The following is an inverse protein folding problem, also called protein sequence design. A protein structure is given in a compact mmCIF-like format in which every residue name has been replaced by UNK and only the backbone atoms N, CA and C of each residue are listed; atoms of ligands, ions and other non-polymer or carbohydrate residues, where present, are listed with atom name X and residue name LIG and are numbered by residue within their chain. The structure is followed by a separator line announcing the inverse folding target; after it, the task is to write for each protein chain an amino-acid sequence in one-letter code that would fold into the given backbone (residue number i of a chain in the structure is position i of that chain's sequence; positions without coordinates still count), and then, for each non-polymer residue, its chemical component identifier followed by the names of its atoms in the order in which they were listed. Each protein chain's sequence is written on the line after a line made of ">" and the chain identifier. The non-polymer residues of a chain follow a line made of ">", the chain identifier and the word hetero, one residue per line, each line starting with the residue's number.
data_IF_271953741047
#
_entry.id   IF_271953741047
#
_cell.length_a   1.000
_cell.length_b   1.000
_cell.length_c   1.000
_cell.angle_alpha   90.00
_cell.angle_beta   90.00
_cell.angle_gamma   90.00
#
_symmetry.space_group_name_H-M   'P 1'
#
loop_
_entity.id
_entity.type
_entity.pdbx_description
1 polymer ?
#
# COMPACT_ATOMS: atom_id res chain seq x y z
N UNK A 1 -19.70 -40.23 -3.61
CA UNK A 1 -21.09 -40.04 -3.73
C UNK A 1 -21.93 -39.60 -2.67
N UNK A 2 -21.75 -38.84 -2.49
CA UNK A 2 -22.92 -37.94 -1.13
C UNK A 2 -23.10 -36.30 -1.29
N UNK A 3 -24.20 -36.33 -1.90
CA UNK A 3 -25.22 -34.90 -1.60
C UNK A 3 -24.50 -33.63 -0.72
N UNK A 4 -23.73 -32.92 -1.45
CA UNK A 4 -23.81 -31.45 -0.66
C UNK A 4 -25.06 -31.09 -0.48
N UNK A 5 -25.97 -30.85 0.49
CA UNK A 5 -27.05 -29.77 0.65
C UNK A 5 -25.88 -28.35 1.69
N UNK A 6 -25.68 -27.16 0.78
CA UNK A 6 -25.60 -26.36 1.09
C UNK A 6 -27.32 -25.66 1.61
N UNK A 7 -27.40 -24.86 2.50
CA UNK A 7 -28.48 -24.04 2.96
C UNK A 7 -28.18 -22.93 2.24
N UNK A 8 -29.63 -22.90 1.06
CA UNK A 8 -29.45 -22.24 0.52
C UNK A 8 -30.08 -20.41 0.98
N UNK A 9 -30.28 -20.33 2.53
CA UNK A 9 -30.71 -19.56 3.21
C UNK A 9 -29.92 -18.01 3.61
N UNK A 10 -28.50 -18.14 3.59
CA UNK A 10 -27.43 -17.23 4.22
C UNK A 10 -27.02 -16.61 2.87
N UNK A 11 -27.24 -16.93 1.34
CA UNK A 11 -26.59 -16.07 0.24
C UNK A 11 -28.09 -15.17 0.44
N UNK A 12 -29.17 -15.02 0.63
CA UNK A 12 -30.36 -14.42 0.19
C UNK A 12 -30.49 -12.99 0.89
N UNK A 13 -29.86 -12.60 1.67
CA UNK A 13 -29.62 -11.04 2.40
C UNK A 13 -28.31 -10.28 2.45
N UNK A 14 -27.73 -10.83 1.47
CA UNK A 14 -26.41 -9.91 1.22
C UNK A 14 -26.64 -9.39 -0.41
N UNK A 15 -27.93 -9.47 -1.28
CA UNK A 15 -27.77 -9.11 -2.46
C UNK A 15 -28.11 -7.53 -2.38
N UNK A 16 -27.81 -6.55 -2.53
CA UNK A 16 -28.29 -5.58 -2.52
C UNK A 16 -27.32 -3.98 -2.58
N UNK A 17 -26.00 -4.19 -2.06
CA UNK A 17 -25.19 -3.19 -2.38
C UNK A 17 -24.30 -3.51 -3.15
N UNK A 18 -24.34 -3.09 -4.13
CA UNK A 18 -23.26 -2.99 -5.31
C UNK A 18 -22.31 -1.83 -5.07
N UNK A 19 -21.32 -2.28 -3.92
CA UNK A 19 -20.20 -1.04 -3.65
C UNK A 19 -19.37 -1.44 -5.16
N UNK A 20 -19.57 0.23 -5.26
CA UNK A 20 -18.55 1.04 -6.49
C UNK A 20 -17.45 1.28 -5.90
N UNK A 21 -16.76 0.32 -5.62
CA UNK A 21 -15.40 0.92 -5.22
C UNK A 21 -14.30 1.66 -6.29
N UNK A 22 -13.88 2.61 -6.26
CA UNK A 22 -12.46 3.37 -7.00
C UNK A 22 -10.99 2.85 -6.34
N UNK A 23 -9.94 2.73 -7.52
CA UNK A 23 -8.69 2.35 -6.63
C UNK A 23 -8.17 3.52 -6.35
N UNK A 24 -7.68 3.94 -5.53
CA UNK A 24 -6.72 4.57 -4.47
C UNK A 24 -6.28 5.44 -5.48
N UNK A 25 -5.39 7.04 -4.38
CA UNK A 25 -5.02 8.12 -4.93
C UNK A 25 -3.49 7.84 -5.70
N UNK A 26 -3.53 8.79 -6.34
CA UNK A 26 -1.81 9.54 -7.70
C UNK A 26 -1.56 8.66 -7.40
N UNK A 27 -0.72 8.40 -6.13
CA UNK A 27 0.04 7.18 -5.58
C UNK A 27 1.96 7.91 -5.82
N UNK A 28 2.59 7.33 -4.88
CA UNK A 28 4.41 7.43 -4.63
C UNK A 28 5.14 6.73 -5.08
N UNK A 29 6.00 6.91 -5.76
CA UNK A 29 6.62 5.79 -6.96
C UNK A 29 8.19 6.12 -6.68
N UNK A 30 8.70 7.22 -6.11
CA UNK A 30 10.44 7.31 -5.51
C UNK A 30 10.57 7.75 -4.32
N UNK A 31 11.88 7.36 -3.81
CA UNK A 31 12.00 7.98 -2.51
C UNK A 31 12.54 9.73 -2.73
N UNK A 32 12.39 10.23 -3.35
CA UNK A 32 12.29 11.71 -3.78
C UNK A 32 10.94 12.39 -2.98
N UNK A 33 10.11 11.92 -4.04
CA UNK A 33 8.51 12.15 -3.92
C UNK A 33 7.87 12.04 -2.61
N UNK A 34 8.14 10.32 -1.89
CA UNK A 34 7.72 10.66 -0.42
C UNK A 34 8.44 11.23 0.23
N UNK A 35 9.58 11.81 -0.09
CA UNK A 35 10.36 13.06 1.33
C UNK A 35 9.66 14.14 0.91
N UNK A 36 8.88 14.28 0.07
CA UNK A 36 8.76 15.90 -0.28
C UNK A 36 7.44 15.84 -0.42
N UNK A 37 6.06 14.92 0.41
CA UNK A 37 4.76 14.62 0.57
C UNK A 37 4.11 14.54 -0.35
N UNK A 38 4.82 13.71 -1.20
CA UNK A 38 4.37 13.22 -2.24
C UNK A 38 3.94 14.23 -3.50
N UNK A 39 4.53 15.63 -3.58
CA UNK A 39 5.12 16.19 -4.06
C UNK A 39 5.76 15.95 -5.68
N UNK A 40 5.66 16.16 -6.88
CA UNK A 40 6.16 15.60 -8.00
C UNK A 40 5.40 16.07 -8.95
N UNK A 41 4.15 17.02 -9.26
CA UNK A 41 3.87 17.33 -10.73
C UNK A 41 4.26 18.38 -11.06
N UNK A 42 5.32 19.31 -10.60
CA UNK A 42 5.37 20.35 -10.73
C UNK A 42 6.87 20.40 -10.26
N UNK A 43 7.08 19.96 -9.21
CA UNK A 43 8.30 19.96 -8.73
C UNK A 43 9.30 18.44 -9.11
N UNK A 44 8.65 17.25 -9.88
CA UNK A 44 9.61 16.48 -9.92
C UNK A 44 10.72 16.99 -10.97
N UNK A 45 11.39 16.02 -11.13
CA UNK A 45 12.87 16.53 -11.89
C UNK A 45 13.03 15.30 -13.18
N UNK A 46 13.86 15.64 -14.05
CA UNK A 46 13.83 14.52 -15.25
C UNK A 46 13.83 13.20 -15.39
N UNK A 47 14.58 12.99 -13.80
CA UNK A 47 14.96 11.23 -13.63
C UNK A 47 13.00 10.48 -13.15
N UNK A 48 12.25 11.47 -12.44
CA UNK A 48 11.29 10.73 -11.52
C UNK A 48 10.00 11.21 -12.63
N UNK A 49 10.04 12.70 -13.33
CA UNK A 49 8.98 13.29 -13.96
C UNK A 49 8.03 12.32 -14.29
N UNK A 50 8.37 11.33 -15.18
CA UNK A 50 7.56 10.29 -15.86
C UNK A 50 6.62 9.78 -15.13
N UNK A 51 7.01 9.60 -13.54
CA UNK A 51 5.88 8.59 -12.80
C UNK A 51 5.03 9.99 -12.95
N UNK A 52 5.22 11.31 -12.82
CA UNK A 52 4.10 12.37 -11.85
C UNK A 52 3.68 13.04 -12.84
N UNK A 53 4.40 13.23 -13.98
CA UNK A 53 3.91 14.68 -14.91
C UNK A 53 4.95 14.31 -16.02
N UNK A 54 4.78 13.57 -17.36
CA UNK A 54 5.52 13.68 -18.00
C UNK A 54 5.97 14.63 -18.76
N UNK A 55 5.46 16.16 -18.93
CA UNK A 55 5.90 17.17 -19.36
C UNK A 55 7.36 17.13 -18.70
N UNK A 56 7.35 16.84 -17.32
CA UNK A 56 9.13 17.28 -17.00
C UNK A 56 9.84 16.56 -17.20
N UNK A 57 10.16 15.66 -18.20
CA UNK A 57 11.03 15.16 -18.84
C UNK A 57 11.85 15.90 -19.29
N UNK A 58 10.99 16.86 -20.15
CA UNK A 58 11.49 18.05 -20.93
C UNK A 58 12.43 19.32 -20.37
N UNK A 59 11.75 19.34 -19.12
CA UNK A 59 12.52 20.21 -17.86
C UNK A 59 13.83 19.79 -17.06
N UNK A 60 14.85 20.52 -17.80
CA UNK A 60 16.19 20.62 -17.09
C UNK A 60 15.86 21.47 -15.90
N UNK A 61 16.81 20.98 -14.74
CA UNK A 61 16.43 21.72 -13.40
C UNK A 61 18.13 21.96 -13.03
N UNK A 62 18.28 23.13 -13.59
CA UNK A 62 19.90 23.66 -12.94
C UNK A 62 21.02 23.16 -14.17
N UNK A 63 22.15 23.63 -13.76
CA UNK A 63 23.61 23.04 -14.39
C UNK A 63 23.36 21.66 -14.64
N UNK A 64 23.74 21.17 -13.11
CA UNK A 64 23.98 19.67 -13.26
C UNK A 64 23.35 18.64 -14.08
N UNK A 65 21.73 18.73 -14.21
CA UNK A 65 20.97 17.92 -15.30
C UNK A 65 21.27 18.35 -16.51
N UNK A 66 21.80 19.74 -16.87
CA UNK A 66 22.23 19.79 -18.58
C UNK A 66 23.41 18.64 -18.67
N UNK A 67 24.42 18.58 -18.14
CA UNK A 67 25.27 17.82 -18.28
C UNK A 67 25.11 16.02 -18.56
N UNK A 68 23.99 15.26 -18.29
CA UNK A 68 23.67 14.06 -18.56
C UNK A 68 23.13 13.63 -19.84
N UNK A 69 23.66 12.87 -20.17
CA UNK A 69 23.01 12.44 -21.23
C UNK A 69 21.30 11.23 -21.05
N UNK A 70 21.65 10.59 -19.75
CA UNK A 70 20.58 9.81 -19.06
C UNK A 70 21.09 9.57 -17.98
N UNK A 71 19.83 8.69 -16.90
CA UNK A 71 20.57 7.92 -15.86
C UNK A 71 18.82 6.60 -15.72
N UNK A 72 19.65 5.94 -15.22
CA UNK A 72 19.03 4.28 -14.94
C UNK A 72 18.53 4.48 -13.62
N UNK A 73 17.54 4.22 -13.07
CA UNK A 73 17.17 4.07 -11.40
C UNK A 73 15.85 3.26 -11.47
N UNK A 74 16.93 2.24 -10.05
CA UNK A 74 15.77 1.32 -9.07
C UNK A 74 15.07 2.24 -7.80
N UNK A 75 13.75 1.87 -7.74
CA UNK A 75 12.98 2.37 -7.16
C UNK A 75 11.63 1.29 -6.42
N UNK A 76 11.94 1.65 -5.11
CA UNK A 76 11.62 0.38 -3.93
C UNK A 76 10.99 2.02 -2.92
N UNK A 77 9.37 2.02 -3.06
CA UNK A 77 8.59 2.48 -1.98
C UNK A 77 7.64 1.30 -1.38
N UNK A 78 7.69 1.89 -0.12
CA UNK A 78 6.54 1.50 0.87
C UNK A 78 5.73 2.70 1.63
N UNK A 79 4.87 3.41 0.30
CA UNK A 79 4.39 4.16 0.97
C UNK A 79 3.16 4.16 2.07
N UNK A 80 2.38 3.19 2.51
CA UNK A 80 2.02 3.63 3.94
C UNK A 80 1.95 2.00 4.37
N UNK A 81 2.15 2.05 5.42
CA UNK A 81 2.11 0.69 6.20
C UNK A 81 1.28 1.11 7.58
N UNK A 82 0.25 0.77 7.86
CA UNK A 82 -0.60 0.70 9.07
C UNK A 82 -0.38 -0.31 10.23
N UNK A 83 -0.57 -0.01 11.33
CA UNK A 83 -0.25 -0.61 12.99
C UNK A 83 -0.96 -1.68 12.38
N UNK A 84 -2.01 -1.89 11.51
CA UNK A 84 -2.99 -3.51 11.74
C UNK A 84 -2.41 -3.96 10.72
N UNK A 85 -2.04 -3.36 9.75
CA UNK A 85 -1.25 -4.19 8.49
C UNK A 85 0.09 -5.11 8.83
N UNK A 86 1.08 -4.01 9.60
CA UNK A 86 2.18 -5.08 10.25
C UNK A 86 1.66 -5.82 11.36
N UNK A 87 0.95 -5.96 12.48
CA UNK A 87 0.31 -6.69 13.17
C UNK A 87 -0.21 -7.91 12.62
N UNK A 88 -1.02 -8.24 11.71
CA UNK A 88 -1.47 -8.95 10.56
C UNK A 88 -0.30 -9.59 9.93
N UNK A 89 0.73 -8.84 9.49
CA UNK A 89 2.05 -9.30 8.86
C UNK A 89 2.54 -10.39 9.82
N UNK A 90 2.70 -9.58 10.95
CA UNK A 90 3.10 -10.46 12.08
C UNK A 90 2.71 -11.59 12.53
N UNK A 91 1.70 -11.32 12.53
CA UNK A 91 0.67 -12.78 12.85
C UNK A 91 1.01 -14.32 12.06
N UNK A 92 0.57 -13.67 10.78
CA UNK A 92 1.30 -14.74 9.83
C UNK A 92 1.89 -14.92 10.06
N UNK A 93 3.16 -14.27 9.89
CA UNK A 93 4.86 -14.74 10.13
C UNK A 93 5.22 -15.92 10.80
N UNK A 94 4.71 -15.18 12.08
CA UNK A 94 4.84 -16.06 12.86
C UNK A 94 3.97 -17.17 13.55
N UNK A 95 2.84 -17.69 12.56
CA UNK A 95 1.90 -18.77 12.34
C UNK A 95 1.17 -19.03 13.97
N UNK A 96 0.80 -17.66 14.21
CA UNK A 96 0.13 -17.99 15.82
C UNK A 96 -0.70 -19.06 16.14
N UNK A 97 -1.82 -18.99 15.10
CA UNK A 97 -3.01 -19.91 14.79
C UNK A 97 -1.54 -21.51 14.95
N UNK A 98 -1.18 -21.62 14.32
CA UNK A 98 -0.54 -23.34 13.94
C UNK A 98 -0.07 -23.88 14.72
N UNK A 99 0.80 -22.50 15.79
CA UNK A 99 1.66 -22.58 17.14
C UNK A 99 0.28 -23.22 18.17
N UNK A 100 -0.99 -22.23 18.21
CA UNK A 100 -1.47 -22.98 19.03
C UNK A 100 -1.93 -24.50 18.97
N UNK A 101 -2.46 -24.78 17.63
CA UNK A 101 -2.96 -26.09 16.99
C UNK A 101 -2.00 -26.82 17.57
N UNK A 102 -0.70 -26.76 17.39
CA UNK A 102 0.45 -27.83 17.47
C UNK A 102 0.57 -28.10 18.95
N UNK A 103 0.64 -26.73 19.77
CA UNK A 103 0.51 -27.20 21.05
C UNK A 103 -0.46 -27.78 21.62
N UNK A 104 -2.00 -27.77 21.30
CA UNK A 104 -2.55 -28.35 21.59
C UNK A 104 -2.19 -29.60 21.53
N UNK A 105 -2.52 -30.27 20.26
CA UNK A 105 -1.92 -31.59 20.13
C UNK A 105 -1.27 -32.33 20.59
N UNK A 106 0.35 -31.54 21.06
CA UNK A 106 1.27 -32.27 21.71
C UNK A 106 0.48 -32.93 23.41
N UNK A 107 -0.25 -31.49 23.60
CA UNK A 107 -0.52 -31.56 24.95
C UNK A 107 -1.69 -32.84 24.67
N UNK A 108 -2.53 -33.18 24.08
CA UNK A 108 -3.07 -33.91 23.91
C UNK A 108 -2.43 -35.34 23.78
N UNK A 109 -1.22 -35.15 23.24
CA UNK A 109 -0.59 -36.70 23.13
C UNK A 109 0.32 -36.82 24.49
N UNK A 110 0.96 -35.89 24.87
CA UNK A 110 2.15 -36.03 26.07
C UNK A 110 1.07 -34.83 27.86
N UNK A 111 0.35 -35.18 28.24
CA UNK A 111 0.07 -34.14 28.99
C UNK A 111 0.96 -33.54 29.83
N UNK A 112 1.44 -33.07 30.02
CA UNK A 112 2.47 -32.20 30.49
C UNK A 112 2.50 -30.99 30.69
N UNK A 113 3.11 -30.19 32.17
CA UNK A 113 3.11 -29.28 32.84
C UNK A 113 3.93 -27.99 31.41
N UNK A 114 4.73 -29.04 31.08
CA UNK A 114 5.77 -27.85 29.89
C UNK A 114 4.71 -27.74 28.24
N UNK A 115 4.22 -28.77 28.20
CA UNK A 115 3.04 -28.52 26.94
C UNK A 115 2.12 -28.02 27.37
N UNK A 116 1.87 -27.73 28.22
CA UNK A 116 0.90 -26.59 28.60
C UNK A 116 1.19 -25.45 28.74
N UNK A 117 1.85 -25.42 29.38
CA UNK A 117 2.82 -23.92 29.02
C UNK A 117 2.75 -23.04 27.95
N UNK A 118 3.33 -24.19 26.99
CA UNK A 118 3.36 -24.28 25.53
C UNK A 118 2.20 -23.60 25.08
N UNK A 119 0.91 -24.13 25.58
CA UNK A 119 -0.05 -23.66 24.61
C UNK A 119 -0.43 -22.40 25.73
N UNK A 120 -0.60 -22.04 26.57
CA UNK A 120 -0.56 -20.89 27.57
C UNK A 120 0.42 -19.58 26.83
N UNK A 121 1.21 -19.97 26.22
CA UNK A 121 2.06 -18.54 25.43
C UNK A 121 1.43 -18.53 23.89
N UNK A 122 0.84 -19.69 23.61
CA UNK A 122 0.49 -19.66 22.05
C UNK A 122 -0.82 -18.95 22.00
N UNK A 123 -1.66 -19.47 22.88
CA UNK A 123 -2.92 -18.72 22.92
C UNK A 123 -3.07 -17.18 23.14
N UNK A 124 -2.14 -16.97 24.50
CA UNK A 124 -1.73 -15.58 24.67
C UNK A 124 -1.36 -14.32 23.56
N UNK A 125 -0.73 -15.05 23.20
CA UNK A 125 0.09 -14.96 21.75
C UNK A 125 -0.68 -14.14 20.62
N UNK A 126 -1.82 -15.30 20.12
CA UNK A 126 -2.85 -15.15 19.61
C UNK A 126 -3.69 -14.30 19.90
N UNK A 127 -4.55 -14.42 21.60
CA UNK A 127 -5.16 -13.16 21.72
C UNK A 127 -4.83 -11.84 21.83
N UNK A 128 -3.09 -11.32 22.19
CA UNK A 128 -2.72 -10.25 21.86
C UNK A 128 -2.77 -10.09 20.43
N UNK A 129 -2.50 -10.75 19.65
CA UNK A 129 -2.33 -10.13 18.35
C UNK A 129 -3.89 -9.92 17.28
N UNK A 130 -4.65 -10.35 17.75
CA UNK A 130 -6.19 -10.35 17.98
C UNK A 130 -6.80 -8.60 18.72
N UNK A 131 -6.64 -8.51 19.68
CA UNK A 131 -7.06 -7.77 20.48
C UNK A 131 -6.10 -5.98 19.70
N UNK A 132 -4.89 -6.14 18.97
CA UNK A 132 -4.25 -5.39 18.59
C UNK A 132 -4.92 -4.93 17.37
N UNK A 133 -5.74 -5.88 16.47
CA UNK A 133 -6.14 -5.99 15.24
C UNK A 133 -7.48 -5.62 15.12
N UNK A 134 -8.70 -5.78 16.69
CA UNK A 134 -9.60 -5.30 16.74
C UNK A 134 -9.86 -3.64 16.66
N UNK A 135 -10.51 -3.44 16.04
CA UNK A 135 -10.74 -2.21 15.21
C UNK A 135 -9.96 -1.27 14.40
N UNK A 136 -8.80 -1.95 14.12
CA UNK A 136 -7.88 -1.84 13.31
C UNK A 136 -7.99 -1.66 11.67
N UNK A 137 -7.92 -1.03 11.00
CA UNK A 137 -7.37 -0.60 9.65
C UNK A 137 -5.85 -1.35 8.84
N UNK A 138 -6.44 -2.26 7.96
CA UNK A 138 -5.27 -2.88 7.72
C UNK A 138 -4.77 -2.25 6.36
N UNK A 139 -3.75 -1.39 6.38
CA UNK A 139 -3.57 -0.38 4.82
C UNK A 139 -1.81 -0.91 4.40
N UNK A 140 -1.67 -1.15 3.77
CA UNK A 140 -0.62 -1.07 2.76
C UNK A 140 -0.78 -0.42 1.56
N UNK A 141 0.38 0.44 0.85
CA UNK A 141 0.70 0.86 0.03
C UNK A 141 2.58 0.92 -0.87
N UNK A 142 2.78 0.41 -2.00
CA UNK A 142 4.41 0.17 -1.92
C UNK A 142 4.36 -0.20 -3.81
N UNK A 143 5.40 0.57 -4.06
CA UNK A 143 5.68 0.33 -5.17
C UNK A 143 7.27 -0.10 -5.58
N UNK A 144 7.69 -0.63 -6.30
CA UNK A 144 8.64 -0.94 -7.01
C UNK A 144 9.18 -1.27 -8.38
N UNK A 145 9.81 -0.49 -8.53
CA UNK A 145 10.19 -0.11 -10.40
C UNK A 145 11.28 -0.04 -10.53
N UNK A 146 11.90 -0.07 -12.21
CA UNK A 146 13.01 0.74 -12.57
C UNK A 146 12.61 1.92 -14.03
N UNK A 147 13.41 2.19 -14.07
CA UNK A 147 13.26 3.45 -15.15
C UNK A 147 14.73 3.76 -15.60
N UNK A 148 14.56 4.09 -16.84
CA UNK A 148 15.61 5.06 -17.85
C UNK A 148 15.25 6.35 -18.23
N UNK A 149 15.76 7.15 -17.87
CA UNK A 149 15.49 8.77 -18.55
C UNK A 149 16.29 9.31 -18.97
N UNK A 150 15.72 9.67 -20.33
CA UNK A 150 16.98 10.26 -21.82
C UNK A 150 16.02 11.85 -21.59
N UNK A 151 16.53 12.88 -20.76
CA UNK A 151 16.93 14.17 -20.92
C UNK A 151 17.17 14.25 -22.03
N UNK A 152 16.26 15.53 -22.78
CA UNK A 152 16.97 16.78 -23.74
C UNK A 152 17.16 17.97 -23.84
N UNK A 153 17.31 18.94 -24.54
CA UNK A 153 17.66 20.37 -24.42
C UNK A 153 16.10 20.67 -24.60
N UNK A 154 15.27 20.37 -25.40
CA UNK A 154 13.58 20.85 -25.45
C UNK A 154 12.85 19.36 -25.46
N UNK A 155 13.51 18.35 -25.53
CA UNK A 155 12.68 17.22 -25.85
C UNK A 155 13.17 15.88 -24.80
N UNK A 156 12.38 15.46 -24.22
CA UNK A 156 13.06 14.40 -23.16
C UNK A 156 12.11 13.32 -23.08
N UNK A 157 12.42 12.27 -22.39
CA UNK A 157 11.61 10.64 -23.03
C UNK A 157 12.34 9.99 -21.53
N UNK A 158 11.58 8.38 -21.19
CA UNK A 158 11.73 7.89 -20.35
C UNK A 158 11.36 6.90 -20.59
N UNK A 159 11.63 5.35 -19.99
CA UNK A 159 11.13 4.15 -20.28
C UNK A 159 11.02 3.78 -18.75
N UNK A 160 9.93 2.82 -18.46
CA UNK A 160 9.61 2.22 -17.12
C UNK A 160 8.52 1.32 -17.12
N UNK A 161 9.02 0.75 -16.12
CA UNK A 161 8.58 -0.31 -15.65
C UNK A 161 8.86 -0.62 -14.07
N UNK A 162 7.25 -1.13 -13.40
CA UNK A 162 7.29 -0.87 -12.17
C UNK A 162 5.74 -1.93 -11.53
N UNK A 163 5.59 -2.35 -10.42
CA UNK A 163 4.32 -2.76 -10.12
C UNK A 163 3.83 -1.89 -8.69
N UNK A 164 2.84 -1.06 -8.73
CA UNK A 164 2.13 -1.05 -7.45
C UNK A 164 1.42 -1.93 -6.93
N UNK A 165 1.68 -1.99 -5.58
CA UNK A 165 0.64 -2.91 -4.90
C UNK A 165 0.09 -1.95 -3.40
N UNK A 166 -1.57 -1.88 -3.54
CA UNK A 166 -2.34 -1.37 -2.80
C UNK A 166 -3.12 -2.79 -2.04
N UNK A 167 -3.25 -2.44 -0.76
CA UNK A 167 -4.01 -3.50 0.11
C UNK A 167 -4.65 -2.59 1.14
N UNK A 168 -6.13 -2.92 0.93
CA UNK A 168 -7.09 -2.83 2.31
C UNK A 168 -8.06 -3.75 2.96
N UNK A 169 -7.97 -4.05 4.27
CA UNK A 169 -8.22 -5.10 4.75
C UNK A 169 -9.15 -4.42 6.09
N UNK A 170 -9.91 -5.28 6.23
CA UNK A 170 -10.43 -4.82 8.15
C UNK A 170 -10.71 -6.71 8.43
N UNK A 171 -10.51 -6.43 9.91
CA UNK A 171 -10.75 -7.26 10.64
C UNK A 171 -11.98 -7.29 11.45
N UNK A 172 -12.50 -8.34 11.67
CA UNK A 172 -14.04 -8.62 12.50
C UNK A 172 -13.99 -9.44 13.70
N UNK A 173 -13.39 -8.91 14.64
CA UNK A 173 -12.57 -9.50 15.94
C UNK A 173 -14.40 -9.76 16.59
N UNK A 174 -14.65 -11.12 16.98
CA UNK A 174 -15.72 -11.55 18.06
C UNK A 174 -14.99 -11.36 19.03
N UNK A 175 -15.87 -10.85 19.96
CA UNK A 175 -15.60 -10.89 21.31
C UNK A 175 -15.75 -12.62 22.02
N UNK A 176 -16.14 -13.01 21.66
CA UNK A 176 -16.32 -14.52 22.07
C UNK A 176 -15.49 -15.50 21.92
N UNK A 177 -14.16 -15.00 20.98
CA UNK A 177 -13.23 -15.68 20.69
C UNK A 177 -12.07 -15.48 21.97
N UNK A 178 -11.87 -13.92 22.60
CA UNK A 178 -11.54 -13.75 24.10
C UNK A 178 -11.65 -14.46 24.84
N UNK A 179 -13.09 -14.78 25.47
CA UNK A 179 -13.31 -15.41 25.78
C UNK A 179 -13.50 -17.05 26.34
N UNK A 180 -13.30 -17.35 24.48
CA UNK A 180 -12.60 -18.90 24.14
C UNK A 180 -11.03 -18.85 24.36
N UNK A 181 -10.41 -18.18 24.11
CA UNK A 181 -8.87 -17.90 24.49
C UNK A 181 -8.36 -17.82 25.46
N UNK A 182 -9.68 -17.14 26.72
CA UNK A 182 -9.50 -17.01 28.22
C UNK A 182 -9.17 -18.48 28.50
N UNK A 183 -10.50 -19.14 28.46
CA UNK A 183 -11.22 -20.29 28.69
C UNK A 183 -10.17 -21.38 28.56
N UNK A 184 -9.22 -21.50 27.38
CA UNK A 184 -8.08 -22.38 27.25
C UNK A 184 -7.16 -21.96 28.14
N UNK A 185 -6.65 -20.66 28.07
CA UNK A 185 -5.66 -20.26 29.06
C UNK A 185 -6.04 -20.90 30.77
N UNK A 186 -7.30 -20.86 31.05
CA UNK A 186 -7.26 -20.99 32.45
C UNK A 186 -7.18 -22.76 32.52
N UNK A 187 -8.12 -23.23 31.41
CA UNK A 187 -7.62 -24.89 31.46
C UNK A 187 -6.26 -25.64 31.69
N UNK A 188 -5.57 -24.59 30.63
CA UNK A 188 -3.93 -25.24 30.68
C UNK A 188 -3.39 -24.85 31.83
N UNK A 189 -3.77 -23.71 32.86
CA UNK A 189 -2.80 -23.12 33.65
C UNK A 189 -3.21 -24.56 35.01
N UNK A 190 -4.38 -24.90 35.04
CA UNK A 190 -4.61 -26.00 35.73
C UNK A 190 -3.95 -27.19 35.40
N UNK A 191 -4.07 -27.50 34.48
CA UNK A 191 -3.24 -29.11 33.79
C UNK A 191 -1.59 -28.46 34.15
N UNK A 192 -1.09 -27.18 33.97
CA UNK A 192 0.56 -26.98 34.12
C UNK A 192 0.62 -27.02 35.93
N UNK A 193 -0.57 -26.65 36.84
CA UNK A 193 -0.34 -26.79 37.94
C UNK A 193 -0.24 -28.34 38.70
N UNK A 194 -0.53 -28.97 37.88
CA UNK A 194 -1.05 -30.63 38.34
C UNK A 194 -2.37 -31.17 38.49
N UNK A 195 -3.53 -30.06 37.85
CA UNK A 195 -4.83 -30.55 37.76
C UNK A 195 -5.00 -32.20 36.98
N UNK A 196 -6.22 -32.76 36.72
CA UNK A 196 -5.85 -33.48 36.00
C UNK A 196 -7.20 -33.14 35.08
N UNK A 197 -6.74 -33.06 33.66
CA UNK A 197 -7.21 -33.02 32.35
C UNK A 197 -8.71 -33.21 32.61
N UNK A 198 -9.54 -32.37 32.29
CA UNK A 198 -10.89 -32.61 32.36
C UNK A 198 -12.19 -32.28 33.43
N UNK A 199 -11.11 -31.50 35.00
CA UNK A 199 -11.72 -31.70 36.05
C UNK A 199 -12.55 -29.74 35.57
N UNK A 200 -11.71 -29.03 34.85
CA UNK A 200 -11.54 -27.49 34.79
C UNK A 200 -12.14 -27.56 32.88
N UNK A 201 -13.48 -26.50 32.80
CA UNK A 201 -13.80 -26.33 31.23
C UNK A 201 -14.03 -27.51 30.12
N UNK A 202 -14.71 -28.28 30.80
CA UNK A 202 -15.41 -29.43 30.17
C UNK A 202 -15.57 -29.41 28.79
N UNK A 203 -16.50 -28.25 28.34
CA UNK A 203 -16.89 -27.87 26.87
C UNK A 203 -15.59 -28.04 26.15
N UNK A 204 -14.37 -27.48 26.70
CA UNK A 204 -13.39 -27.61 26.03
C UNK A 204 -12.99 -28.94 25.27
N UNK A 205 -13.69 -30.59 25.83
CA UNK A 205 -12.84 -31.40 25.44
C UNK A 205 -13.94 -32.15 24.38
N UNK A 206 -13.17 -33.04 23.91
CA UNK A 206 -14.22 -33.87 22.77
C UNK A 206 -14.52 -34.85 24.05
N UNK A 207 -15.70 -36.07 23.39
CA UNK A 207 -15.91 -37.33 24.28
C UNK A 207 -14.37 -38.10 25.10
N UNK A 208 -13.69 -37.99 24.28
CA UNK A 208 -12.64 -38.60 24.39
C UNK A 208 -11.48 -38.21 25.81
N UNK A 209 -12.12 -36.75 25.84
CA UNK A 209 -11.29 -35.96 26.90
C UNK A 209 -10.33 -35.13 26.85
N UNK A 210 -10.18 -35.02 25.12
CA UNK A 210 -8.87 -33.98 24.81
C UNK A 210 -8.92 -32.98 24.32
N UNK A 211 -8.52 -31.62 24.86
CA UNK A 211 -8.76 -30.39 23.97
C UNK A 211 -9.11 -30.48 22.67
N UNK A 212 -9.96 -29.94 22.51
CA UNK A 212 -10.56 -29.10 21.14
C UNK A 212 -9.27 -28.74 20.19
N UNK A 213 -9.04 -28.90 19.19
CA UNK A 213 -8.68 -27.74 18.70
C UNK A 213 -9.23 -26.48 18.81
N UNK A 214 -8.75 -25.07 19.26
CA UNK A 214 -9.57 -23.86 19.54
C UNK A 214 -10.14 -23.07 17.75
N UNK A 215 -8.85 -23.53 16.77
CA UNK A 215 -9.21 -22.82 15.84
C UNK A 215 -10.65 -23.30 15.02
N UNK A 216 -11.50 -24.88 15.33
CA UNK A 216 -12.25 -24.97 15.05
C UNK A 216 -13.77 -24.09 16.02
N UNK A 217 -13.41 -23.25 16.53
CA UNK A 217 -14.64 -22.54 17.24
C UNK A 217 -14.38 -20.87 17.37
N UNK A 218 -13.13 -20.43 16.56
CA UNK A 218 -12.91 -19.02 16.60
C UNK A 218 -14.02 -18.40 15.35
N UNK A 219 -14.55 -17.52 15.62
CA UNK A 219 -15.92 -16.74 14.72
C UNK A 219 -15.05 -15.64 14.28
N UNK A 220 -14.10 -15.38 14.60
CA UNK A 220 -12.96 -14.12 13.82
C UNK A 220 -13.03 -14.18 12.49
N UNK A 221 -13.51 -13.06 12.09
CA UNK A 221 -12.81 -12.88 10.27
C UNK A 221 -12.25 -11.56 9.93
N UNK A 222 -11.86 -12.03 8.84
CA UNK A 222 -10.89 -11.08 8.11
C UNK A 222 -11.48 -10.85 6.66
N UNK A 223 -11.62 -9.47 5.67
CA UNK A 223 -11.66 -9.31 4.76
C UNK A 223 -10.53 -8.47 4.36
N UNK A 224 -9.93 -8.49 2.82
CA UNK A 224 -9.10 -7.44 2.57
C UNK A 224 -9.40 -7.65 1.14
N UNK A 225 -9.02 -6.25 0.34
CA UNK A 225 -9.01 -6.54 -1.22
C UNK A 225 -7.70 -5.80 -1.48
N UNK A 226 -7.01 -6.09 -2.15
CA UNK A 226 -5.44 -5.99 -2.98
C UNK A 226 -6.04 -5.99 -4.42
N UNK A 227 -5.08 -4.96 -4.75
CA UNK A 227 -4.37 -4.19 -6.12
C UNK A 227 -2.84 -4.45 -6.38
N UNK A 228 -2.92 -5.41 -7.50
CA UNK A 228 -1.19 -5.06 -8.04
C UNK A 228 -1.58 -4.45 -9.61
N UNK A 229 -0.79 -3.57 -9.68
CA UNK A 229 -0.62 -2.51 -11.23
C UNK A 229 0.33 -3.05 -11.49
N UNK A 230 1.15 -3.68 -12.53
CA UNK A 230 2.15 -3.67 -13.15
C UNK A 230 2.44 -2.86 -14.79
N UNK A 231 3.03 -1.99 -14.48
CA UNK A 231 3.37 -0.98 -15.50
C UNK A 231 4.17 -1.18 -16.38
N UNK A 232 4.15 -1.39 -17.41
CA UNK A 232 5.00 -1.02 -18.63
C UNK A 232 5.01 0.44 -19.68
N UNK A 233 5.64 1.19 -19.60
CA UNK A 233 5.73 2.24 -20.47
C UNK A 233 6.36 3.13 -20.28
N UNK A 234 6.47 4.22 -21.91
CA UNK A 234 7.15 5.12 -22.82
C UNK A 234 6.86 6.37 -22.46
N UNK A 235 7.72 7.58 -21.81
CA UNK A 235 7.43 8.83 -21.56
C UNK A 235 7.83 9.86 -23.20
N UNK A 236 7.43 10.50 -23.68
CA UNK A 236 8.43 11.76 -24.14
C UNK A 236 7.17 12.83 -24.35
N UNK A 237 8.46 14.04 -24.21
CA UNK A 237 7.96 14.99 -23.73
C UNK A 237 8.47 15.99 -24.66
N UNK A 238 7.97 17.40 -24.65
CA UNK A 238 8.79 18.16 -25.60
C UNK A 238 8.38 19.69 -25.29
N UNK A 239 9.53 20.93 -25.21
CA UNK A 239 8.96 22.45 -24.39
C UNK A 239 9.27 22.91 -25.79
N UNK A 240 8.04 24.09 -25.74
CA UNK A 240 7.95 24.94 -26.83
C UNK A 240 8.40 26.30 -25.92
N UNK A 241 8.54 27.20 -27.12
CA UNK A 241 8.63 28.50 -25.95
C UNK A 241 6.98 29.26 -26.76
N UNK A 242 6.58 29.29 -25.95
CA UNK A 242 5.12 30.43 -26.27
C UNK A 242 4.91 31.49 -25.48
N UNK A 243 4.71 32.60 -26.00
CA UNK A 243 4.73 34.01 -25.90
C UNK A 243 5.48 34.35 -24.59
N UNK A 244 6.95 33.95 -24.95
CA UNK A 244 8.49 33.91 -24.32
C UNK A 244 8.19 33.50 -22.36
N UNK A 245 7.01 32.29 -22.85
CA UNK A 245 7.12 31.35 -21.90
C UNK A 245 7.84 30.25 -22.20
N UNK A 246 8.03 29.01 -21.29
CA UNK A 246 8.41 27.94 -21.35
C UNK A 246 7.98 26.30 -21.08
N UNK A 247 7.14 25.77 -22.19
CA UNK A 247 5.84 25.46 -21.73
C UNK A 247 6.30 24.24 -22.56
N UNK A 248 6.33 23.22 -21.70
CA UNK A 248 6.32 21.88 -21.97
C UNK A 248 5.09 21.07 -22.06
N UNK A 249 4.67 19.97 -23.12
CA UNK A 249 3.39 18.81 -22.93
C UNK A 249 4.29 17.84 -23.03
N UNK A 250 3.53 16.79 -22.40
CA UNK A 250 4.25 15.44 -22.26
C UNK A 250 2.75 14.21 -22.52
N UNK A 251 3.51 13.19 -23.01
CA UNK A 251 2.27 11.80 -22.85
C UNK A 251 3.29 10.30 -22.31
N UNK A 252 3.00 9.87 -21.89
CA UNK A 252 3.23 8.37 -21.09
C UNK A 252 2.21 7.24 -21.49
N UNK A 253 2.31 6.68 -22.90
CA UNK A 253 1.40 5.40 -23.10
C UNK A 253 2.24 4.60 -22.87
N UNK A 254 1.44 3.51 -21.96
CA UNK A 254 1.41 2.45 -21.17
C UNK A 254 0.50 1.37 -21.05
N UNK A 255 1.42 0.62 -20.98
CA UNK A 255 0.44 -1.21 -21.06
C UNK A 255 0.15 -1.47 -19.52
N UNK A 256 -1.15 -2.08 -19.13
CA UNK A 256 -0.81 -2.07 -17.20
C UNK A 256 -1.46 -3.30 -17.30
N UNK A 257 -1.12 -3.92 -16.90
CA UNK A 257 -1.42 -5.60 -16.20
C UNK A 257 -1.95 -5.78 -14.51
N UNK A 258 -2.84 -5.89 -14.18
CA UNK A 258 -3.83 -5.57 -13.16
C UNK A 258 -4.11 -6.87 -12.80
N UNK A 259 -3.87 -7.35 -11.48
CA UNK A 259 -4.43 -8.44 -10.50
C UNK A 259 -5.15 -7.86 -9.97
N UNK A 260 -6.53 -8.76 -9.21
CA UNK A 260 -7.29 -7.81 -8.19
C UNK A 260 -6.69 -9.29 -7.54
N UNK A 261 -7.18 -8.85 -5.91
CA UNK A 261 -6.92 -9.70 -5.29
C UNK A 261 -8.35 -9.67 -3.58
N UNK A 262 -9.14 -10.37 -3.89
CA UNK A 262 -10.48 -10.08 -3.26
C UNK A 262 -10.67 -11.37 -2.53
N UNK A 263 -10.53 -11.36 -1.17
CA UNK A 263 -10.01 -12.93 -0.13
C UNK A 263 -10.99 -12.10 1.45
N UNK A 264 -12.41 -13.12 1.41
CA UNK A 264 -12.47 -13.36 2.65
C UNK A 264 -11.75 -14.42 3.53
N UNK A 265 -11.26 -14.22 4.96
CA UNK A 265 -10.81 -15.40 5.73
C UNK A 265 -11.85 -15.49 6.85
N UNK A 266 -12.08 -16.97 6.76
CA UNK A 266 -12.66 -17.35 8.05
C UNK A 266 -12.13 -18.50 8.19
N UNK A 267 -12.25 -18.88 9.62
CA UNK A 267 -12.42 -20.40 10.34
C UNK A 267 -13.21 -21.22 9.33
N UNK A 268 -12.90 -21.93 8.52
CA UNK A 268 -14.23 -23.02 8.20
C UNK A 268 -13.76 -24.36 8.80
N UNK A 269 -14.30 -24.81 9.76
CA UNK A 269 -13.99 -26.22 10.25
C UNK A 269 -12.53 -26.96 10.75
N UNK A 270 -11.84 -25.69 11.26
CA UNK A 270 -10.43 -25.33 11.70
C UNK A 270 -9.88 -25.02 11.02
N UNK A 271 -9.79 -24.82 9.76
CA UNK A 271 -8.63 -24.36 8.63
C UNK A 271 -9.21 -22.90 8.15
N UNK A 272 -8.33 -21.99 7.93
CA UNK A 272 -8.27 -20.85 7.64
C UNK A 272 -8.78 -20.71 6.04
N UNK A 273 -9.90 -20.83 5.79
CA UNK A 273 -10.21 -21.03 4.27
C UNK A 273 -10.48 -19.35 3.61
N UNK A 274 -9.66 -19.20 2.45
CA UNK A 274 -9.45 -18.04 1.91
C UNK A 274 -10.69 -17.95 0.96
N UNK A 275 -11.77 -17.56 0.90
CA UNK A 275 -12.87 -17.72 -0.14
C UNK A 275 -12.56 -15.96 -1.26
N UNK A 276 -12.16 -16.31 -2.23
CA UNK A 276 -11.47 -15.41 -2.82
C UNK A 276 -11.03 -15.60 -4.23
N UNK A 277 -11.39 -14.21 -5.03
CA UNK A 277 -11.11 -13.74 -6.79
C UNK A 277 -9.80 -13.70 -6.81
N UNK A 278 -8.82 -13.68 -7.65
CA UNK A 278 -7.74 -13.81 -8.34
C UNK A 278 -8.02 -13.26 -9.84
N UNK A 279 -8.34 -12.16 -9.91
CA UNK A 279 -8.89 -11.93 -11.20
C UNK A 279 -7.72 -10.95 -12.11
N UNK A 280 -7.04 -11.00 -13.14
CA UNK A 280 -5.94 -10.51 -14.30
C UNK A 280 -6.58 -10.15 -15.29
N UNK A 281 -6.10 -9.14 -15.27
CA UNK A 281 -6.42 -7.99 -16.57
C UNK A 281 -5.70 -7.71 -17.50
N UNK A 282 -5.01 -7.34 -18.81
CA UNK A 282 -4.55 -6.21 -19.66
C UNK A 282 -5.13 -5.17 -20.30
N UNK A 283 -4.69 -4.06 -19.97
CA UNK A 283 -5.09 -2.96 -20.76
C UNK A 283 -3.99 -2.12 -21.05
N UNK A 284 -4.33 -1.05 -22.21
CA UNK A 284 -3.91 0.58 -22.43
C UNK A 284 -4.17 1.17 -22.04
N UNK A 285 -3.31 2.17 -21.55
CA UNK A 285 -3.72 3.68 -20.20
C UNK A 285 -2.87 4.73 -21.17
N UNK A 286 -2.76 5.61 -20.70
CA UNK A 286 -1.60 6.60 -21.37
C UNK A 286 -2.53 7.84 -20.15
N UNK A 287 -1.23 8.22 -19.74
CA UNK A 287 -0.88 9.63 -18.64
C UNK A 287 -0.15 10.80 -19.44
N UNK A 288 -1.18 12.32 -19.73
CA UNK A 288 -0.60 13.35 -19.83
C UNK A 288 0.00 14.44 -18.98
N UNK A 289 0.77 15.34 -19.52
CA UNK A 289 0.99 16.46 -18.76
C UNK A 289 1.36 17.66 -19.36
N UNK A 290 1.21 19.10 -18.92
CA UNK A 290 1.67 19.74 -19.03
C UNK A 290 2.33 20.67 -18.30
N UNK A 291 3.61 21.90 -18.39
CA UNK A 291 3.85 22.39 -17.25
C UNK A 291 4.49 23.61 -17.98
N UNK A 292 4.53 24.70 -16.81
CA UNK A 292 4.99 26.05 -17.96
C UNK A 292 5.71 26.66 -16.70
N UNK A 293 7.12 27.88 -17.33
CA UNK A 293 7.91 28.18 -16.19
C UNK A 293 7.56 29.55 -16.51
N UNK A 294 6.96 30.33 -15.12
CA UNK A 294 6.77 31.86 -14.76
C UNK A 294 7.74 32.28 -14.32
N UNK A 295 8.13 33.87 -14.83
CA UNK A 295 9.15 34.36 -14.16
C UNK A 295 11.07 33.50 -13.46
N UNK A 296 11.44 32.65 -14.26
CA UNK A 296 12.38 31.56 -14.63
C UNK A 296 12.14 30.59 -13.34
N UNK A 297 11.33 30.80 -12.02
CA UNK A 297 11.64 30.29 -11.00
C UNK A 297 10.13 29.52 -10.15
N UNK A 298 9.09 30.29 -10.90
CA UNK A 298 8.07 29.36 -10.90
C UNK A 298 7.20 28.55 -11.97
N UNK A 299 7.15 27.45 -11.12
CA UNK A 299 6.38 26.29 -12.45
C UNK A 299 5.08 25.97 -11.87
N UNK A 300 4.12 26.33 -12.82
CA UNK A 300 2.80 25.59 -12.88
C UNK A 300 2.37 24.53 -13.67
N UNK A 301 2.05 23.42 -13.10
CA UNK A 301 2.17 21.86 -13.50
C UNK A 301 0.42 21.55 -13.51
N UNK A 302 -0.05 20.78 -15.04
CA UNK A 302 -1.30 19.62 -14.33
C UNK A 302 -0.80 18.47 -15.10
N UNK A 303 -1.32 17.24 -14.61
CA UNK A 303 -1.06 16.29 -14.77
C UNK A 303 -2.71 15.31 -15.16
N UNK A 304 -2.59 14.27 -15.59
CA UNK A 304 -3.60 13.82 -15.81
C UNK A 304 -3.53 12.00 -15.86
N UNK A 305 -3.47 11.14 -14.88
CA UNK A 305 -3.25 9.48 -14.74
C UNK A 305 -3.94 9.05 -15.25
N UNK A 306 -3.87 7.70 -16.01
CA UNK A 306 -4.66 7.11 -16.14
C UNK A 306 -5.84 7.14 -17.05
N UNK A 307 -6.07 8.19 -18.13
CA UNK A 307 -7.01 8.81 -18.94
C UNK A 307 -8.10 8.02 -19.57
N UNK A 308 -7.85 6.91 -19.58
CA UNK A 308 -8.65 5.37 -19.75
C UNK A 308 -9.39 4.89 -18.49
N UNK A 309 -10.69 5.06 -18.03
CA UNK A 309 -11.16 4.33 -17.09
C UNK A 309 -10.98 2.96 -17.07
N UNK A 310 -11.23 2.23 -16.16
CA UNK A 310 -11.03 0.67 -16.42
C UNK A 310 -12.04 0.17 -15.00
N UNK A 311 -13.21 -0.76 -15.35
CA UNK A 311 -13.86 -1.46 -14.47
C UNK A 311 -13.54 -2.93 -14.68
N UNK A 312 -13.38 -3.63 -13.29
CA UNK A 312 -13.35 -4.79 -13.04
C UNK A 312 -14.50 -5.17 -11.88
N UNK A 313 -15.28 -6.69 -12.44
CA UNK A 313 -16.16 -6.64 -11.38
C UNK A 313 -15.40 -8.57 -10.66
N UNK A 314 -15.66 -8.46 -9.56
CA UNK A 314 -14.47 -9.82 -9.36
C UNK A 314 -15.74 -10.96 -8.86
N UNK A 315 -15.62 -11.77 -8.37
CA UNK A 315 -16.36 -12.75 -8.88
C UNK A 315 -17.65 -13.06 -7.75
N UNK A 316 -17.16 -12.74 -6.66
CA UNK A 316 -17.93 -12.09 -5.32
C UNK A 316 -19.01 -11.26 -6.02
N UNK A 317 -19.05 -10.46 -7.20
CA UNK A 317 -19.96 -9.17 -7.13
C UNK A 317 -19.31 -7.78 -7.43
N UNK A 318 -18.54 -7.60 -6.06
CA UNK A 318 -17.65 -6.33 -5.98
C UNK A 318 -17.58 -5.39 -7.44
N UNK A 319 -17.17 -4.06 -7.76
CA UNK A 319 -16.95 -3.74 -8.91
C UNK A 319 -15.92 -2.52 -8.29
N UNK A 320 -14.81 -2.86 -8.80
CA UNK A 320 -13.47 -1.83 -8.51
C UNK A 320 -13.60 -0.98 -9.97
N UNK A 321 -13.49 0.44 -9.68
CA UNK A 321 -13.43 1.53 -10.97
C UNK A 321 -12.18 1.58 -10.84
N UNK A 322 -11.09 1.95 -11.86
CA UNK A 322 -9.70 2.38 -12.07
C UNK A 322 -10.59 3.91 -12.71
N UNK A 323 -10.33 5.27 -12.40
CA UNK A 323 -10.86 6.44 -12.98
C UNK A 323 -9.51 7.59 -12.96
N UNK A 324 -9.09 8.08 -13.83
CA UNK A 324 -8.65 9.26 -14.14
C UNK A 324 -8.34 9.83 -13.09
N UNK A 325 -6.99 10.48 -13.01
CA UNK A 325 -7.06 11.30 -12.20
C UNK A 325 -5.98 11.94 -12.21
N UNK A 326 -6.60 13.60 -11.87
CA UNK A 326 -5.88 14.74 -12.35
C UNK A 326 -5.47 15.60 -10.99
N UNK A 327 -4.10 15.93 -10.75
CA UNK A 327 -3.43 16.81 -9.55
C UNK A 327 -2.60 17.77 -10.70
N UNK A 328 -3.17 18.83 -10.10
CA UNK A 328 -2.16 20.48 -10.40
C UNK A 328 -1.11 20.75 -9.52
N UNK A 329 0.00 21.50 -9.79
CA UNK A 329 1.40 21.03 -8.99
C UNK A 329 1.58 23.04 -9.23
N UNK A 330 1.74 23.72 -7.91
CA UNK A 330 3.02 24.78 -8.35
C UNK A 330 4.18 24.46 -7.55
N UNK A 331 5.61 24.75 -8.46
CA UNK A 331 6.76 24.73 -7.83
C UNK A 331 7.47 26.37 -7.43
N UNK A 332 8.44 26.55 -6.62
CA UNK A 332 9.49 27.56 -6.69
C UNK A 332 10.78 26.74 -7.02
N UNK A 333 11.38 27.19 -7.81
CA UNK A 333 12.46 26.48 -7.94
C UNK A 333 13.52 26.91 -8.10
N UNK A 334 14.78 26.71 -7.53
CA UNK A 334 16.25 27.63 -7.38
C UNK A 334 17.22 27.06 -7.45
N UNK A 335 18.58 27.24 -7.49
CA UNK A 335 19.44 26.79 -7.55
C UNK A 335 19.58 25.87 -6.16
N UNK A 336 19.70 26.25 -4.74
CA UNK A 336 19.63 25.35 -4.01
C UNK A 336 18.70 25.22 -3.17
N UNK A 337 17.20 26.11 -3.45
CA UNK A 337 16.00 25.24 -2.66
C UNK A 337 14.95 25.41 -3.52
N UNK A 338 14.35 24.07 -3.36
CA UNK A 338 13.09 23.84 -4.17
C UNK A 338 11.67 23.70 -3.19
N UNK A 339 10.49 24.39 -3.66
CA UNK A 339 9.57 24.14 -2.44
C UNK A 339 8.56 23.93 -3.42
N UNK A 340 7.50 23.06 -3.29
CA UNK A 340 6.24 22.70 -4.10
C UNK A 340 5.35 22.04 -3.30
N UNK A 341 4.08 22.62 -4.43
CA UNK A 341 2.33 22.19 -3.59
C UNK A 341 1.71 21.79 -4.71
N UNK A 342 1.73 20.15 -4.78
CA UNK A 342 0.61 19.73 -5.36
C UNK A 342 -0.69 19.40 -4.51
N UNK A 343 -1.93 19.64 -5.12
CA UNK A 343 -3.49 19.57 -5.18
C UNK A 343 -3.84 18.23 -5.76
N UNK A 344 -4.63 17.24 -5.71
CA UNK A 344 -5.57 16.53 -6.30
C UNK A 344 -7.03 17.28 -6.55
N UNK A 345 -7.66 17.00 -7.71
CA UNK A 345 -8.52 17.79 -8.17
C UNK A 345 -10.10 17.13 -8.06
N UNK A 346 -9.37 15.76 -7.95
CA UNK A 346 -10.68 14.54 -7.97
C UNK A 346 -10.67 13.66 -6.55
N UNK A 347 -11.66 13.55 -5.87
CA UNK A 347 -11.41 12.55 -4.27
C UNK A 347 -12.05 11.48 -5.34
N UNK A 348 -10.93 10.53 -5.03
CA UNK A 348 -10.65 9.34 -4.69
C UNK A 348 -11.49 8.14 -4.00
N UNK A 349 -12.57 7.40 -3.71
CA UNK A 349 -12.71 6.32 -3.02
C UNK A 349 -11.70 5.55 -2.81
N UNK A 350 -12.09 5.21 -1.43
CA UNK A 350 -11.22 3.83 -1.38
C UNK A 350 -11.38 2.57 -1.79
N UNK A 351 -10.65 1.46 -2.04
CA UNK A 351 -10.96 0.05 -2.16
C UNK A 351 -12.16 -0.73 -1.98
N UNK A 352 -13.11 0.08 -0.42
CA UNK A 352 -14.04 -0.63 -0.18
C UNK A 352 -15.41 0.54 -0.23
N UNK A 353 -14.61 1.50 -0.94
CA UNK A 353 -15.97 2.14 -1.29
C UNK A 353 -16.45 2.84 0.06
N UNK A 354 -16.13 3.18 1.15
CA UNK A 354 -16.55 3.86 2.68
C UNK A 354 -16.29 4.75 3.06
N UNK A 355 -14.56 4.94 2.27
CA UNK A 355 -14.28 6.41 2.31
C UNK A 355 -13.77 7.06 1.75
N UNK A 356 -13.30 8.64 0.96
CA UNK A 356 -12.75 8.93 -0.10
C UNK A 356 -11.72 9.70 0.37
N UNK A 357 -10.42 9.69 -0.46
CA UNK A 357 -9.25 10.66 -0.28
C UNK A 357 -9.08 11.62 -1.72
N UNK A 358 -8.44 12.79 -0.76
CA UNK A 358 -8.27 13.81 -2.46
C UNK A 358 -7.21 14.88 -1.24
N UNK A 359 -5.83 14.64 -1.74
CA UNK A 359 -4.41 15.17 -0.67
C UNK A 359 -4.04 16.47 -1.39
N UNK A 360 -3.54 17.14 -0.11
CA UNK A 360 -2.85 18.57 -0.78
C UNK A 360 -1.75 18.17 -0.13
N UNK A 361 -0.38 18.29 -0.65
CA UNK A 361 0.99 17.84 -0.26
C UNK A 361 2.19 19.29 -0.96
N UNK A 362 3.00 19.08 0.31
CA UNK A 362 3.65 20.23 0.42
C UNK A 362 4.94 19.61 0.69
N UNK A 363 5.89 19.82 -0.55
CA UNK A 363 7.68 19.42 -0.06
C UNK A 363 8.37 20.53 -0.42
N UNK A 364 9.71 20.71 0.29
CA UNK A 364 11.04 21.58 0.52
C UNK A 364 12.35 20.55 -0.04
N UNK A 365 12.71 20.76 -0.56
CA UNK A 365 14.35 20.39 -0.73
C UNK A 365 15.35 21.49 -0.67
N UNK A 366 16.29 21.11 -0.02
CA UNK A 366 17.61 22.16 -0.01
C UNK A 366 18.87 21.68 -0.24
N UNK A 367 19.47 21.96 -1.48
CA UNK A 367 20.47 20.73 -1.70
C UNK A 367 21.84 21.69 -1.56
N UNK A 368 22.84 20.97 -0.86
CA UNK A 368 23.83 21.38 -0.34
C UNK A 368 25.00 20.49 -1.22
N UNK A 369 25.18 21.10 -2.26
CA UNK A 369 26.45 20.83 -3.41
C UNK A 369 26.45 19.36 -3.70
N UNK A 370 26.27 18.02 -2.99
CA UNK A 370 26.35 16.95 -3.12
C UNK A 370 25.22 16.16 -2.55
N UNK A 371 25.06 16.50 -1.70
CA UNK A 371 23.98 16.08 -0.65
C UNK A 371 22.37 17.06 -0.90
N UNK A 372 21.37 16.50 -0.79
CA UNK A 372 19.53 16.95 -0.77
C UNK A 372 19.14 16.30 0.51
N UNK A 373 18.58 17.69 1.02
CA UNK A 373 17.99 17.77 2.46
C UNK A 373 16.44 17.53 2.40
N UNK A 374 15.10 17.12 2.63
CA UNK A 374 14.21 17.05 2.01
C UNK A 374 13.08 16.89 3.61
N UNK A 375 11.88 18.03 2.87
CA UNK A 375 10.98 17.52 4.31
C UNK A 375 9.74 17.83 3.22
N UNK A 376 8.85 16.86 4.00
CA UNK A 376 7.46 17.01 3.03
C UNK A 376 6.24 16.68 4.22
N UNK A 377 5.17 17.13 3.40
CA UNK A 377 3.72 17.50 4.95
C UNK A 377 2.66 16.90 3.49
N UNK A 378 1.86 15.82 3.80
CA UNK A 378 0.54 15.37 3.19
C UNK A 378 -1.02 15.77 4.08
N UNK A 379 -1.99 16.08 3.66
CA UNK A 379 -3.13 16.27 4.25
C UNK A 379 -4.39 15.82 3.36
N UNK A 380 -4.62 15.07 4.05
CA UNK A 380 -6.16 14.53 3.40
C UNK A 380 -7.10 15.34 3.67
N UNK A 381 -7.88 16.28 2.64
CA UNK A 381 -9.23 17.11 2.56
C UNK A 381 -10.48 16.43 3.07
N UNK A 382 -10.37 14.75 2.83
CA UNK A 382 -11.51 14.19 3.42
C UNK A 382 -11.61 13.50 4.84
N UNK A 383 -10.19 13.47 5.33
CA UNK A 383 -9.61 13.33 6.54
C UNK A 383 -9.77 11.56 6.56
N UNK A 384 -10.08 11.01 5.83
CA UNK A 384 -9.65 9.78 5.77
C UNK A 384 -8.44 9.01 6.23
N UNK A 385 -6.97 9.58 5.79
CA UNK A 385 -6.00 9.07 6.13
C UNK A 385 -4.91 10.06 6.66
N UNK A 386 -6.35 11.27 7.35
CA UNK A 386 -5.53 12.21 8.68
C UNK A 386 -3.64 12.72 8.05
N UNK A 387 -3.06 13.07 8.58
CA UNK A 387 -1.75 14.30 8.20
C UNK A 387 -0.54 13.20 8.28
N UNK A 388 0.75 13.50 7.49
CA UNK A 388 1.47 12.76 7.16
C UNK A 388 2.59 13.89 7.48
N UNK A 389 3.86 13.25 7.64
CA UNK A 389 5.26 14.15 7.69
C UNK A 389 5.94 13.25 6.89
N UNK A 390 6.99 13.79 6.37
CA UNK A 390 7.61 12.68 5.66
C UNK A 390 9.33 13.55 6.16
N UNK A 391 10.47 12.66 5.56
CA UNK A 391 11.85 13.58 5.86
C UNK A 391 12.66 12.55 4.76
N UNK A 392 13.90 13.40 4.27
CA UNK A 392 14.59 11.95 3.21
C UNK A 392 15.82 12.75 2.94
N UNK A 393 16.57 12.04 2.35
CA UNK A 393 18.05 12.64 2.10
C UNK A 393 18.26 11.63 0.70
N UNK A 394 18.85 12.86 0.13
CA UNK A 394 19.56 12.62 -1.40
C UNK A 394 21.19 12.44 -1.54
N UNK A 395 21.60 11.77 -1.94
CA UNK A 395 23.21 12.01 -2.03
C UNK A 395 23.57 11.72 -3.27
N UNK A 396 24.28 12.78 -4.22
CA UNK A 396 24.72 12.35 -5.78
C UNK A 396 26.33 12.30 -5.53
N UNK A 397 27.07 11.29 -5.99
CA UNK A 397 28.30 11.23 -5.83
C UNK A 397 28.63 10.61 -7.57
N UNK A 398 29.55 11.75 -8.33
CA UNK A 398 30.25 11.41 -9.23
C UNK A 398 28.46 10.82 -10.05
N UNK A 399 28.55 9.63 -10.98
CA UNK A 399 27.62 8.64 -11.54
C UNK A 399 26.16 8.77 -10.60
N UNK A 400 26.75 8.17 -9.48
CA UNK A 400 25.99 7.40 -8.36
C UNK A 400 24.86 8.19 -7.72
N UNK A 401 23.52 8.38 -7.57
CA UNK A 401 22.54 8.45 -7.03
C UNK A 401 21.40 7.91 -6.24
N UNK A 402 21.51 8.12 -5.25
CA UNK A 402 20.70 7.41 -3.84
C UNK A 402 19.92 8.59 -3.38
N UNK A 403 18.71 8.18 -2.75
CA UNK A 403 17.96 8.95 -2.22
C UNK A 403 17.36 7.74 -1.27
N UNK A 404 17.44 8.52 -0.01
CA UNK A 404 16.54 7.53 1.45
C UNK A 404 15.12 8.67 2.00
N UNK A 405 14.01 7.74 2.41
CA UNK A 405 12.95 8.73 2.61
C UNK A 405 12.35 7.94 3.95
N UNK A 406 11.79 8.21 4.52
CA UNK A 406 10.54 7.90 5.30
C UNK A 406 9.18 9.05 5.52
N UNK A 407 8.52 8.32 5.51
CA UNK A 407 6.89 9.01 5.98
C UNK A 407 6.37 8.49 7.19
N UNK A 408 5.84 9.55 7.87
CA UNK A 408 4.93 9.30 9.01
C UNK A 408 3.74 9.61 9.61
N UNK A 409 2.69 9.00 9.55
CA UNK A 409 1.39 9.70 10.62
C UNK A 409 0.09 8.84 10.42
N UNK A 410 -1.14 9.65 10.38
CA UNK A 410 -2.46 8.63 10.75
C UNK A 410 -2.59 7.15 10.11
N UNK A 411 -2.35 7.63 8.61
CA UNK A 411 -2.30 6.57 7.68
C UNK A 411 -1.22 5.33 7.44
N UNK A 412 0.04 5.46 8.61
CA UNK A 412 0.83 4.01 8.88
C UNK A 412 2.06 4.93 8.52
N UNK A 413 3.13 3.87 8.44
CA UNK A 413 4.24 4.04 7.86
C UNK A 413 4.82 4.07 6.86
N UNK A 414 6.13 4.89 6.02
CA UNK A 414 6.43 4.07 4.88
C UNK A 414 8.08 4.41 5.20
N UNK A 415 8.76 4.05 3.92
CA UNK A 415 10.17 4.03 3.81
C UNK A 415 10.09 4.00 2.19
N UNK A 416 11.35 4.63 1.79
CA UNK A 416 12.01 5.20 -0.05
C UNK A 416 13.67 4.99 0.28
N UNK A 417 13.55 4.15 -1.01
CA UNK A 417 15.15 3.73 -1.29
C UNK A 417 14.87 4.37 -2.98
N UNK A 418 16.23 4.79 -3.36
CA UNK A 418 15.77 4.80 -4.67
C UNK A 418 17.70 4.80 -4.96
N UNK A 419 18.12 3.90 -5.96
CA UNK A 419 19.34 3.61 -6.39
C UNK A 419 19.94 4.14 -8.37
N UNK A 420 20.51 4.97 -8.41
CA UNK A 420 20.28 5.39 -9.39
C UNK A 420 22.04 5.02 -9.97
N UNK A 421 22.19 5.67 -11.44
CA UNK A 421 22.99 5.65 -11.64
C UNK A 421 22.74 6.46 -13.30
N UNK A 422 23.73 7.86 -13.77
CA UNK A 422 23.77 9.03 -13.76
C UNK A 422 25.02 8.73 -15.28
N UNK A 423 25.05 8.59 -16.32
CA UNK A 423 25.62 8.92 -17.65
C UNK A 423 25.77 10.24 -18.63
#
# INVERSE_FOLDING_TARGET
>A
LNTFHFNSLAILLMAGISCHTTADSYGIFDARSLALGGTGVALGNVDTGHFYNPALTAFHQGHEDRTRDGSHSFHAVLSALSDGARTAADAIADDLEGRLSAAIDDLNEVPTPGAARTGINAARDLENAMRQLDGKDVNADGYLGYSISLPGDMEGGAFFVGSRFIGRGVSDIDNADFDLLQDYVEALEFVESGGTAGEEHPELRDDAGRFIDPSFRIQSSAAGTGLLLSELGVSAAKQYNLWGQDVAVGIAPKVVHLRVFDEDWRVVDGEFASIGDNRTEFYFNVDLGTAVTLADHWRVALAVKDLRSKTITTDIGDRIELQPRSRLGLAYISESLDVGLDAELDKTPDLQGTAARQDISLGTEYRLSTLALRLGFRHDLEGSVGDQFSAGLGWRFSHLLMDFSYIQGDGGEGVGLRLGWAY
#
